data_IF_210377089443
#
_entry.id   IF_210377089443
#
_cell.length_a   1.000
_cell.length_b   1.000
_cell.length_c   1.000
_cell.angle_alpha   90.00
_cell.angle_beta   90.00
_cell.angle_gamma   90.00
#
_symmetry.space_group_name_H-M   'P 1'
#
loop_
_entity.id
_entity.type
_entity.pdbx_description
1 polymer ?
#
# COMPACT_ATOMS: atom_id res chain seq x y z
N UNK A 1 16.27 -23.41 -30.13
CA UNK A 1 15.94 -24.50 -29.88
C UNK A 1 15.69 -25.51 -30.86
N UNK A 2 16.16 -27.10 -30.86
CA UNK A 2 15.31 -28.11 -31.61
C UNK A 2 14.46 -28.67 -30.50
N UNK A 3 13.63 -29.20 -31.35
CA UNK A 3 12.28 -29.68 -30.74
C UNK A 3 12.51 -30.81 -29.79
N UNK A 4 13.68 -31.76 -29.47
CA UNK A 4 14.43 -32.52 -29.37
C UNK A 4 14.77 -31.97 -27.28
N UNK A 5 15.46 -30.68 -27.69
CA UNK A 5 15.85 -30.05 -26.68
C UNK A 5 14.21 -29.26 -25.19
N UNK A 6 13.45 -29.08 -26.56
CA UNK A 6 11.93 -28.48 -26.10
C UNK A 6 11.88 -30.00 -25.07
N UNK A 7 11.14 -30.86 -25.32
CA UNK A 7 10.96 -32.44 -25.37
C UNK A 7 11.85 -32.55 -23.48
N UNK A 8 12.45 -32.34 -23.67
CA UNK A 8 13.91 -32.07 -22.56
C UNK A 8 13.65 -31.85 -20.97
N UNK A 9 12.61 -30.72 -21.48
CA UNK A 9 12.42 -29.33 -20.67
C UNK A 9 11.21 -29.68 -19.41
N UNK A 10 11.01 -28.71 -18.25
CA UNK A 10 9.52 -29.36 -17.34
C UNK A 10 8.71 -28.46 -17.96
N UNK A 11 7.24 -28.94 -17.52
CA UNK A 11 5.72 -27.83 -17.44
C UNK A 11 6.39 -26.51 -17.40
N UNK A 12 7.00 -26.36 -16.29
CA UNK A 12 6.79 -25.32 -15.91
C UNK A 12 7.98 -24.37 -16.77
N UNK A 13 9.18 -24.73 -17.16
CA UNK A 13 10.50 -24.20 -17.93
C UNK A 13 9.21 -23.91 -19.36
N UNK A 14 9.00 -25.02 -19.74
CA UNK A 14 8.00 -24.46 -20.89
C UNK A 14 6.93 -23.33 -21.32
N UNK A 15 6.44 -23.65 -20.24
CA UNK A 15 5.74 -22.14 -19.80
C UNK A 15 6.04 -20.55 -19.76
N UNK A 16 7.07 -21.02 -18.70
CA UNK A 16 8.39 -19.66 -18.46
C UNK A 16 8.73 -19.37 -20.53
N UNK A 17 9.24 -20.43 -21.06
CA UNK A 17 9.69 -20.11 -22.40
C UNK A 17 8.53 -19.15 -23.39
N UNK A 18 7.73 -19.86 -23.16
CA UNK A 18 6.19 -19.72 -24.02
C UNK A 18 6.02 -18.02 -23.73
N UNK A 19 5.75 -17.86 -21.94
CA UNK A 19 5.52 -16.43 -21.55
C UNK A 19 6.25 -15.33 -22.03
N UNK A 20 7.84 -15.89 -22.11
CA UNK A 20 8.50 -14.94 -22.03
C UNK A 20 8.45 -14.36 -23.63
N UNK A 21 8.09 -15.61 -24.53
CA UNK A 21 7.87 -14.98 -25.96
C UNK A 21 6.45 -14.26 -26.17
N UNK A 22 5.41 -13.82 -25.62
CA UNK A 22 4.70 -13.18 -25.40
C UNK A 22 3.38 -13.80 -25.76
N UNK A 23 3.53 -15.28 -26.11
CA UNK A 23 2.24 -16.25 -26.84
C UNK A 23 1.75 -16.75 -25.05
N UNK A 24 0.31 -16.88 -25.38
CA UNK A 24 -0.60 -17.21 -24.32
C UNK A 24 -0.24 -18.97 -24.21
N UNK A 25 -0.33 -19.70 -23.15
CA UNK A 25 -0.19 -20.85 -22.71
C UNK A 25 -2.18 -21.56 -22.62
N UNK A 26 -2.69 -20.93 -22.88
CA UNK A 26 -4.67 -20.67 -22.94
C UNK A 26 -4.78 -21.88 -23.89
N UNK A 27 -5.11 -22.81 -24.06
CA UNK A 27 -5.92 -23.87 -24.76
C UNK A 27 -4.52 -25.33 -24.91
N UNK A 28 -3.27 -24.82 -24.12
CA UNK A 28 -2.86 -26.30 -24.25
C UNK A 28 -3.06 -27.30 -23.02
N UNK A 29 -3.46 -28.32 -23.33
CA UNK A 29 -4.26 -29.64 -22.68
C UNK A 29 -3.02 -30.29 -21.83
N UNK A 30 -1.83 -30.62 -23.17
CA UNK A 30 -0.85 -31.49 -22.33
C UNK A 30 0.59 -31.04 -22.73
N UNK A 31 1.26 -31.85 -22.69
CA UNK A 31 2.89 -31.26 -22.94
C UNK A 31 3.36 -31.62 -24.30
N UNK A 32 2.80 -31.88 -25.13
CA UNK A 32 2.75 -31.66 -26.40
C UNK A 32 2.43 -30.56 -27.04
N UNK A 33 0.94 -30.01 -26.59
CA UNK A 33 0.39 -28.53 -27.28
C UNK A 33 1.83 -27.51 -26.86
N UNK A 34 2.35 -27.71 -25.42
CA UNK A 34 2.98 -27.05 -24.84
C UNK A 34 4.81 -26.56 -25.37
N UNK A 35 5.09 -27.99 -25.94
CA UNK A 35 6.46 -28.17 -26.45
C UNK A 35 6.17 -27.29 -28.41
N UNK A 36 5.27 -27.80 -28.47
CA UNK A 36 4.47 -27.07 -30.08
C UNK A 36 4.58 -25.81 -30.00
N UNK A 37 4.19 -25.20 -29.04
CA UNK A 37 4.08 -23.50 -28.54
C UNK A 37 5.19 -23.03 -28.52
N UNK A 38 5.88 -23.59 -27.28
CA UNK A 38 7.66 -23.49 -27.13
C UNK A 38 7.98 -23.25 -28.72
N UNK A 39 7.98 -24.43 -29.41
CA UNK A 39 8.77 -24.27 -30.54
C UNK A 39 8.32 -23.16 -31.56
N UNK A 40 6.98 -22.59 -31.72
CA UNK A 40 6.35 -21.68 -31.90
C UNK A 40 7.22 -20.24 -31.29
N UNK A 41 6.84 -20.10 -30.28
CA UNK A 41 8.17 -18.98 -29.09
C UNK A 41 9.11 -19.01 -29.68
N UNK A 42 10.01 -19.85 -29.87
CA UNK A 42 11.77 -20.05 -30.43
C UNK A 42 11.89 -19.93 -31.75
N UNK A 43 11.07 -19.81 -32.58
CA UNK A 43 10.82 -19.81 -34.10
C UNK A 43 10.66 -18.16 -34.40
N UNK A 44 10.02 -17.29 -33.34
CA UNK A 44 9.72 -16.01 -33.22
C UNK A 44 11.38 -15.27 -33.43
N UNK A 45 11.35 -14.50 -34.31
CA UNK A 45 12.76 -13.77 -34.25
C UNK A 45 13.00 -13.16 -32.89
N UNK A 46 13.99 -13.35 -32.59
CA UNK A 46 14.09 -12.91 -30.94
C UNK A 46 14.12 -11.40 -30.84
N UNK A 47 12.55 -11.14 -30.53
CA UNK A 47 12.45 -9.53 -30.88
C UNK A 47 12.63 -9.11 -29.42
N UNK A 48 12.83 -9.49 -28.73
CA UNK A 48 13.54 -9.01 -27.15
C UNK A 48 14.72 -9.02 -26.81
N UNK A 49 15.56 -9.33 -27.98
CA UNK A 49 17.13 -9.70 -27.08
C UNK A 49 17.72 -8.13 -27.29
N UNK A 50 17.18 -7.12 -27.81
CA UNK A 50 17.65 -5.94 -28.10
C UNK A 50 16.58 -4.97 -27.12
N UNK A 51 15.49 -5.38 -26.21
CA UNK A 51 14.94 -4.61 -25.32
C UNK A 51 15.88 -4.15 -24.56
N UNK A 52 15.79 -2.93 -24.06
CA UNK A 52 16.42 -2.34 -23.12
C UNK A 52 15.88 -2.50 -21.29
N UNK A 53 16.86 -3.00 -20.61
CA UNK A 53 16.54 -3.27 -19.36
C UNK A 53 15.61 -2.07 -18.43
N UNK A 54 14.83 -2.50 -17.49
CA UNK A 54 14.13 -1.53 -17.02
C UNK A 54 15.27 -0.43 -16.38
N UNK A 55 16.29 -0.70 -15.86
CA UNK A 55 17.21 0.51 -15.46
C UNK A 55 17.65 1.51 -16.74
N UNK A 56 18.31 0.58 -18.00
CA UNK A 56 18.48 1.19 -18.89
C UNK A 56 17.84 2.13 -19.16
N UNK A 57 16.41 1.91 -19.37
CA UNK A 57 14.80 2.63 -19.75
C UNK A 57 15.45 3.76 -18.73
N UNK A 58 15.09 3.55 -17.69
CA UNK A 58 15.06 4.27 -16.18
C UNK A 58 15.89 5.43 -16.57
N UNK A 59 17.35 5.39 -16.57
CA UNK A 59 18.45 6.15 -17.08
C UNK A 59 18.13 6.81 -18.32
N UNK A 60 17.32 6.30 -19.18
CA UNK A 60 17.51 7.21 -20.54
C UNK A 60 16.19 7.76 -20.41
N UNK A 61 15.16 7.60 -19.77
CA UNK A 61 14.50 8.94 -18.83
C UNK A 61 14.89 9.57 -18.19
N UNK A 62 15.43 9.59 -17.14
CA UNK A 62 16.15 10.03 -16.27
C UNK A 62 17.32 11.12 -17.09
N UNK A 63 17.64 10.85 -18.15
CA UNK A 63 18.79 12.15 -18.92
C UNK A 63 17.65 13.12 -19.68
N UNK A 64 15.95 12.81 -19.86
CA UNK A 64 15.35 13.46 -20.44
C UNK A 64 15.26 15.21 -20.30
N UNK A 65 15.05 16.30 -20.95
CA UNK A 65 14.54 17.18 -20.26
C UNK A 65 12.93 17.14 -19.91
N UNK A 66 13.06 18.07 -18.64
CA UNK A 66 11.26 17.44 -18.11
C UNK A 66 10.38 17.85 -19.23
N UNK A 67 10.51 19.44 -19.98
CA UNK A 67 9.85 19.34 -21.02
C UNK A 67 8.98 18.57 -22.09
N UNK A 68 10.42 17.85 -22.23
CA UNK A 68 10.08 16.38 -23.23
C UNK A 68 9.38 15.23 -23.11
N UNK A 69 9.44 15.00 -21.09
CA UNK A 69 8.91 13.89 -20.40
C UNK A 69 7.47 13.96 -20.87
N UNK A 70 6.96 14.74 -20.94
CA UNK A 70 4.78 15.00 -21.22
C UNK A 70 4.49 14.24 -22.57
N UNK A 71 4.85 14.98 -23.32
CA UNK A 71 5.17 14.34 -24.77
C UNK A 71 5.86 13.02 -25.14
N UNK A 72 6.58 12.72 -24.46
CA UNK A 72 7.15 11.31 -24.79
C UNK A 72 6.74 10.32 -23.80
N UNK A 73 5.68 10.49 -22.40
CA UNK A 73 4.45 9.90 -22.50
C UNK A 73 3.39 9.31 -23.32
N UNK A 74 3.05 10.79 -23.83
CA UNK A 74 1.81 10.36 -24.34
C UNK A 74 2.12 9.83 -25.63
N UNK A 75 3.28 10.04 -26.83
CA UNK A 75 4.01 9.04 -27.56
C UNK A 75 3.74 7.56 -27.24
N UNK A 76 4.61 7.40 -26.43
CA UNK A 76 4.69 6.12 -25.45
C UNK A 76 3.23 5.31 -25.32
N UNK A 77 1.93 6.16 -24.87
CA UNK A 77 0.83 5.94 -24.32
C UNK A 77 0.25 5.52 -25.40
N UNK A 78 0.60 6.18 -27.02
CA UNK A 78 0.08 5.77 -28.11
C UNK A 78 0.44 4.48 -28.74
N UNK A 79 1.13 4.15 -28.30
CA UNK A 79 2.14 2.57 -29.16
C UNK A 79 1.59 1.53 -28.85
N UNK A 80 1.56 0.37 -29.47
CA UNK A 80 1.38 -0.85 -29.14
C UNK A 80 1.81 -1.28 -27.78
N UNK A 81 0.88 -1.69 -26.85
CA UNK A 81 1.52 -2.03 -25.19
C UNK A 81 2.69 -3.12 -25.57
N UNK A 82 3.60 -2.79 -24.75
CA UNK A 82 4.55 -3.58 -24.71
C UNK A 82 5.69 -3.43 -23.28
N UNK A 83 6.04 -4.46 -22.74
CA UNK A 83 6.95 -4.08 -21.81
C UNK A 83 7.72 -2.98 -21.43
N UNK A 84 8.50 -2.96 -22.50
CA UNK A 84 9.30 -2.02 -22.57
C UNK A 84 8.37 -0.26 -22.64
N UNK A 85 7.41 -0.01 -23.68
CA UNK A 85 6.55 0.63 -23.46
C UNK A 85 6.08 1.49 -21.66
N UNK A 86 5.42 0.40 -21.68
CA UNK A 86 4.95 0.43 -19.85
C UNK A 86 6.25 0.88 -18.96
N UNK A 87 7.09 0.35 -18.95
CA UNK A 87 8.34 0.72 -18.18
C UNK A 87 8.81 2.23 -18.58
N UNK A 88 8.54 2.70 -19.79
CA UNK A 88 8.72 3.65 -19.97
C UNK A 88 8.44 4.62 -19.60
N UNK A 89 6.57 4.50 -19.63
CA UNK A 89 5.44 5.66 -19.22
C UNK A 89 5.69 5.43 -17.74
N UNK A 90 5.77 4.29 -17.12
CA UNK A 90 6.17 4.51 -15.32
C UNK A 90 7.12 5.41 -15.03
N UNK A 91 8.16 4.86 -15.58
CA UNK A 91 9.57 6.27 -15.45
C UNK A 91 9.41 7.56 -15.96
N UNK A 92 8.69 7.41 -16.97
CA UNK A 92 8.27 9.06 -17.82
C UNK A 92 7.06 9.98 -16.30
N UNK A 93 5.88 8.68 -16.04
CA UNK A 93 5.22 9.26 -14.93
C UNK A 93 5.56 9.99 -13.79
N UNK A 94 6.65 8.80 -12.94
CA UNK A 94 7.59 9.44 -12.12
C UNK A 94 8.21 10.51 -11.89
N UNK A 95 9.16 10.51 -12.80
CA UNK A 95 10.02 11.45 -12.95
C UNK A 95 9.43 13.34 -13.35
N UNK A 96 8.13 13.10 -13.54
CA UNK A 96 7.00 13.69 -13.57
C UNK A 96 6.53 14.24 -12.44
N UNK A 97 5.62 13.14 -11.83
CA UNK A 97 5.38 13.48 -10.67
C UNK A 97 6.41 14.06 -9.39
N UNK A 98 7.64 13.15 -9.75
CA UNK A 98 8.78 13.65 -8.62
C UNK A 98 8.96 15.29 -8.62
N UNK A 99 8.98 15.98 -9.85
CA UNK A 99 9.34 17.08 -10.36
C UNK A 99 8.29 18.13 -9.81
N UNK A 100 6.86 17.81 -9.70
CA UNK A 100 5.35 18.58 -9.65
C UNK A 100 5.34 18.62 -7.87
N UNK A 101 6.18 17.35 -7.23
CA UNK A 101 5.98 17.21 -5.72
C UNK A 101 7.46 18.30 -5.56
N UNK A 102 8.01 18.39 -6.04
CA UNK A 102 9.18 19.55 -5.54
C UNK A 102 9.28 20.75 -5.95
N UNK A 103 8.35 20.85 -6.62
CA UNK A 103 7.73 22.62 -7.23
C UNK A 103 8.90 22.70 -7.66
N UNK A 104 9.43 22.00 -8.64
CA UNK A 104 10.10 22.80 -9.92
C UNK A 104 9.74 23.73 -10.95
N UNK A 105 10.27 24.62 -11.34
CA UNK A 105 9.83 25.65 -12.10
C UNK A 105 9.29 24.80 -13.50
N UNK A 106 10.25 24.64 -13.94
CA UNK A 106 9.80 23.39 -15.67
C UNK A 106 9.08 22.10 -15.24
N UNK A 107 8.66 21.91 -14.23
CA UNK A 107 7.20 21.54 -14.11
C UNK A 107 6.49 21.77 -14.45
N UNK A 108 6.42 23.13 -14.72
CA UNK A 108 5.50 23.52 -14.66
C UNK A 108 4.22 23.52 -16.40
N UNK A 109 5.64 23.19 -17.23
CA UNK A 109 5.31 22.50 -18.95
C UNK A 109 4.48 21.30 -18.85
N UNK A 110 4.17 20.40 -17.69
CA UNK A 110 3.44 19.31 -17.48
C UNK A 110 2.05 20.02 -16.50
N UNK A 111 1.30 20.79 -17.08
CA UNK A 111 0.18 21.16 -16.08
C UNK A 111 -0.45 19.55 -15.54
N UNK A 112 -1.11 19.63 -14.41
CA UNK A 112 -1.68 18.11 -13.24
C UNK A 112 -2.69 17.67 -14.50
N UNK A 113 -3.55 18.93 -15.31
CA UNK A 113 -4.79 18.32 -15.80
C UNK A 113 -4.67 17.59 -17.21
N UNK A 114 -3.28 18.02 -18.15
CA UNK A 114 -2.78 17.14 -18.91
C UNK A 114 -2.13 16.15 -18.95
N UNK A 115 -1.11 15.76 -17.57
CA UNK A 115 -0.75 14.46 -16.86
C UNK A 115 -1.66 14.04 -16.42
N UNK A 116 -2.80 14.39 -15.66
CA UNK A 116 -4.11 12.97 -15.87
C UNK A 116 -4.45 12.78 -16.92
N UNK A 117 -4.73 13.51 -17.78
CA UNK A 117 -5.66 13.23 -19.39
C UNK A 117 -4.70 12.11 -20.10
N UNK A 118 -3.16 11.89 -19.97
CA UNK A 118 -2.53 11.45 -20.46
C UNK A 118 -2.72 9.87 -19.51
N UNK A 119 -2.82 9.89 -18.49
CA UNK A 119 -2.78 9.32 -17.63
C UNK A 119 -3.94 8.13 -17.95
N UNK A 120 -5.03 8.79 -17.63
CA UNK A 120 -6.51 8.13 -18.01
C UNK A 120 -6.50 7.69 -19.17
N UNK A 121 -5.54 8.27 -20.33
CA UNK A 121 -5.72 7.84 -21.50
C UNK A 121 -5.05 6.67 -21.88
N UNK A 122 -3.88 6.47 -21.29
CA UNK A 122 -2.86 5.34 -21.50
C UNK A 122 -3.34 4.05 -20.94
N UNK A 123 -4.57 4.70 -19.54
CA UNK A 123 -5.35 3.34 -18.71
C UNK A 123 -6.60 3.21 -19.90
N UNK A 124 -7.09 4.09 -20.48
CA UNK A 124 -8.50 3.58 -21.31
C UNK A 124 -8.04 2.49 -22.27
N UNK A 125 -6.64 2.83 -22.91
CA UNK A 125 -5.89 1.98 -23.99
C UNK A 125 -5.01 0.44 -23.40
N UNK A 126 -5.00 0.22 -22.12
CA UNK A 126 -4.53 -0.89 -21.90
C UNK A 126 -5.65 -1.84 -21.43
N UNK A 127 -7.01 -1.52 -21.29
CA UNK A 127 -7.93 -2.09 -21.43
C UNK A 127 -8.03 -3.31 -22.67
N UNK A 128 -6.93 -3.63 -23.31
CA UNK A 128 -7.61 -4.47 -24.69
C UNK A 128 -6.73 -5.89 -24.83
N UNK A 129 -6.51 -6.36 -23.79
CA UNK A 129 -5.96 -7.48 -23.82
C UNK A 129 -4.55 -7.82 -22.81
N UNK A 130 -3.68 -6.70 -22.66
CA UNK A 130 -2.30 -6.69 -21.92
C UNK A 130 -2.70 -6.00 -20.56
N UNK A 131 -3.86 -5.47 -20.34
CA UNK A 131 -4.46 -4.64 -18.86
C UNK A 131 -3.60 -4.44 -18.11
N UNK A 132 -3.13 -5.39 -17.58
CA UNK A 132 -2.20 -5.22 -16.33
C UNK A 132 -0.88 -4.34 -16.13
N UNK A 133 -0.66 -3.75 -17.28
CA UNK A 133 1.06 -3.15 -17.73
C UNK A 133 0.56 -1.63 -17.18
N UNK A 134 -0.82 -1.50 -18.00
CA UNK A 134 -1.46 0.09 -17.63
C UNK A 134 -1.95 0.73 -16.45
N UNK A 135 -2.46 -0.72 -15.53
CA UNK A 135 -2.31 -0.28 -14.55
C UNK A 135 -1.14 0.55 -13.63
N UNK A 136 -0.12 0.39 -13.84
CA UNK A 136 1.09 1.13 -13.36
C UNK A 136 0.80 2.40 -13.54
N UNK A 137 0.47 2.68 -14.89
CA UNK A 137 0.01 4.52 -14.76
C UNK A 137 -0.69 5.06 -13.88
N UNK A 138 -1.31 4.02 -13.02
CA UNK A 138 -1.71 4.78 -11.93
C UNK A 138 -0.90 5.01 -10.66
N UNK A 139 0.11 3.99 -10.77
CA UNK A 139 1.08 4.21 -9.49
C UNK A 139 1.11 5.84 -9.01
N UNK A 140 1.40 6.57 -9.84
CA UNK A 140 1.82 8.13 -9.85
C UNK A 140 0.70 8.92 -9.26
N UNK A 141 -0.61 8.44 -9.10
CA UNK A 141 -1.89 9.46 -9.52
C UNK A 141 -1.98 9.75 -8.28
N UNK A 142 -2.19 8.86 -7.05
CA UNK A 142 -2.07 9.45 -5.63
C UNK A 142 -0.96 10.49 -5.44
N UNK A 143 0.22 10.57 -6.21
CA UNK A 143 0.98 11.83 -5.86
C UNK A 143 0.25 13.18 -6.38
N UNK A 144 -0.34 12.88 -8.35
CA UNK A 144 -0.71 13.93 -8.56
C UNK A 144 -1.77 14.50 -8.05
N UNK A 145 -2.51 13.58 -7.21
CA UNK A 145 -3.74 14.02 -6.15
C UNK A 145 -3.47 14.50 -4.92
N UNK A 146 -2.06 14.44 -4.50
CA UNK A 146 -1.68 14.85 -2.95
C UNK A 146 -1.00 16.30 -3.29
N UNK A 147 -1.38 17.00 -4.34
CA UNK A 147 -0.74 18.09 -4.28
C UNK A 147 -1.24 18.88 -3.46
N UNK A 148 -0.12 19.62 -2.71
CA UNK A 148 -0.75 20.34 -1.10
C UNK A 148 -1.22 21.82 -2.48
N UNK A 149 -2.71 22.26 -1.72
CA UNK A 149 -3.02 23.32 -2.36
C UNK A 149 -2.43 24.46 -2.47
N UNK A 150 -1.95 24.89 -3.57
CA UNK A 150 -0.57 25.61 -4.07
C UNK A 150 -1.33 27.13 -3.42
N UNK A 151 -0.68 27.30 -2.70
CA UNK A 151 -1.17 28.61 -1.40
C UNK A 151 -2.22 29.02 -1.24
N UNK A 152 -2.74 28.68 -0.05
CA UNK A 152 -4.52 29.14 -0.12
C UNK A 152 -4.79 30.56 -0.21
N UNK A 153 -3.49 31.54 -0.79
CA UNK A 153 -3.51 33.02 -0.88
C UNK A 153 -4.29 32.90 -3.04
N UNK A 154 -4.25 32.18 -3.04
CA UNK A 154 -4.09 31.73 -5.02
C UNK A 154 -5.76 30.99 -5.35
N UNK A 155 -7.01 32.25 -5.27
CA UNK A 155 -8.27 32.18 -5.21
C UNK A 155 -8.99 31.63 -6.57
N UNK A 156 -7.37 31.67 -7.55
CA UNK A 156 -7.84 31.47 -9.20
C UNK A 156 -7.50 30.17 -9.41
N UNK A 157 -6.74 29.49 -8.78
CA UNK A 157 -6.15 28.19 -9.43
C UNK A 157 -7.20 27.43 -9.11
N UNK A 158 -7.93 26.56 -10.31
CA UNK A 158 -9.12 25.85 -10.49
C UNK A 158 -8.44 24.34 -10.81
N UNK A 159 -7.94 24.38 -8.88
CA UNK A 159 -7.53 22.66 -9.20
C UNK A 159 -8.52 21.30 -9.74
N UNK A 160 -8.66 20.37 -10.23
CA UNK A 160 -9.72 19.64 -10.29
C UNK A 160 -9.90 19.00 -9.03
N UNK A 161 -11.40 18.38 -8.55
CA UNK A 161 -11.71 17.88 -7.37
C UNK A 161 -10.94 16.54 -7.29
N UNK A 162 -10.56 16.33 -6.34
CA UNK A 162 -9.59 14.93 -6.47
C UNK A 162 -11.06 14.01 -6.59
N UNK A 163 -11.96 14.13 -6.50
CA UNK A 163 -13.19 13.28 -6.68
C UNK A 163 -13.69 13.13 -7.91
N UNK A 164 -13.63 14.13 -8.71
CA UNK A 164 -13.85 14.19 -10.37
C UNK A 164 -12.71 13.31 -11.05
N UNK A 165 -11.76 13.50 -10.82
CA UNK A 165 -10.62 12.95 -10.97
C UNK A 165 -10.33 11.17 -10.63
N UNK A 166 -10.99 10.63 -9.66
CA UNK A 166 -10.96 9.69 -9.06
C UNK A 166 -12.42 9.13 -9.79
N UNK A 167 -13.76 9.48 -10.60
CA UNK A 167 -14.51 9.08 -11.48
C UNK A 167 -14.22 9.29 -12.64
N UNK A 168 -13.28 10.28 -13.00
CA UNK A 168 -12.63 10.02 -14.66
C UNK A 168 -12.20 8.95 -14.98
N UNK A 169 -11.04 8.43 -13.88
CA UNK A 169 -10.36 6.91 -13.82
C UNK A 169 -11.03 5.68 -13.61
N UNK A 170 -11.89 5.89 -12.80
CA UNK A 170 -13.26 4.67 -12.72
C UNK A 170 -13.96 4.46 -13.77
N UNK A 171 -14.66 5.87 -14.37
CA UNK A 171 -14.92 5.91 -15.81
C UNK A 171 -14.54 5.44 -17.00
N UNK A 172 -13.30 5.90 -16.74
CA UNK A 172 -11.91 4.90 -17.86
C UNK A 172 -11.76 3.65 -18.03
N UNK A 173 -11.40 3.27 -16.10
CA UNK A 173 -11.36 2.14 -16.85
C UNK A 173 -12.54 0.76 -16.44
N UNK A 174 -13.63 1.39 -16.46
CA UNK A 174 -14.94 0.95 -16.13
C UNK A 174 -14.60 -0.29 -14.43
N UNK A 175 -13.95 0.02 -13.61
CA UNK A 175 -13.88 -0.68 -12.55
C UNK A 175 -12.92 0.56 -11.29
N UNK A 176 -13.37 -0.18 -10.40
CA UNK A 176 -12.65 1.57 -9.62
C UNK A 176 -11.33 1.00 -9.45
N UNK A 177 -10.51 2.56 -8.61
CA UNK A 177 -9.28 2.68 -8.64
C UNK A 177 -8.87 1.55 -7.84
N UNK A 178 -10.14 1.32 -6.32
CA UNK A 178 -9.30 -0.12 -5.97
C UNK A 178 -9.73 -1.18 -6.78
N UNK A 179 -10.66 -1.82 -7.18
CA UNK A 179 -10.16 -2.85 -7.80
C UNK A 179 -9.01 -3.07 -9.04
N UNK A 180 -8.89 -2.01 -9.77
CA UNK A 180 -7.31 -1.97 -9.71
C UNK A 180 -6.18 -2.05 -9.31
N UNK A 181 -6.14 -1.23 -8.39
CA UNK A 181 -4.91 -1.24 -7.23
C UNK A 181 -4.92 -2.96 -6.67
N UNK A 182 -6.02 -3.40 -6.60
CA UNK A 182 -5.82 -5.05 -5.78
C UNK A 182 -5.86 -5.83 -6.78
N UNK A 183 -6.56 -5.69 -7.97
CA UNK A 183 -6.47 -6.55 -9.15
C UNK A 183 -4.39 -6.51 -9.61
N UNK A 184 -3.67 -5.76 -9.61
CA UNK A 184 -2.80 -5.48 -9.71
C UNK A 184 -2.01 -6.00 -8.81
N UNK A 185 -2.05 -5.97 -7.22
CA UNK A 185 -1.44 -6.59 -6.22
C UNK A 185 -1.50 -8.29 -6.61
N UNK A 186 -2.59 -8.83 -6.95
CA UNK A 186 -3.10 -10.10 -7.02
C UNK A 186 -2.18 -11.17 -7.95
N UNK A 187 -1.79 -9.74 -9.26
CA UNK A 187 -1.24 -10.53 -10.55
C UNK A 187 0.08 -10.18 -10.78
N UNK A 188 0.77 -9.19 -9.99
CA UNK A 188 1.64 -8.66 -9.81
C UNK A 188 2.65 -9.68 -8.53
N UNK A 189 2.30 -10.41 -8.13
CA UNK A 189 2.59 -11.46 -6.80
C UNK A 189 4.10 -11.75 -6.47
N UNK A 190 4.81 -11.60 -7.97
CA UNK A 190 5.98 -12.50 -8.30
C UNK A 190 7.06 -11.23 -8.50
N UNK A 191 6.82 -9.70 -8.52
CA UNK A 191 7.26 -8.61 -9.21
C UNK A 191 7.66 -7.59 -7.55
N UNK A 192 8.68 -7.42 -7.32
CA UNK A 192 8.81 -6.94 -6.02
C UNK A 192 8.64 -5.49 -6.56
N UNK A 193 9.23 -4.95 -7.72
CA UNK A 193 9.42 -3.57 -8.29
C UNK A 193 8.10 -3.42 -8.41
N UNK A 194 6.61 -3.97 -8.89
CA UNK A 194 5.86 -3.58 -8.99
C UNK A 194 4.49 -3.51 -7.99
N UNK A 195 5.39 -4.21 -6.50
CA UNK A 195 4.40 -4.52 -5.59
C UNK A 195 4.60 -3.45 -4.78
N UNK A 196 6.04 -3.02 -4.64
CA UNK A 196 6.50 -1.61 -3.81
C UNK A 196 5.46 -0.10 -4.50
N UNK A 197 5.65 -0.35 -5.89
CA UNK A 197 5.08 0.84 -6.02
C UNK A 197 3.15 0.87 -5.69
N UNK A 198 2.55 -0.44 -6.31
CA UNK A 198 0.76 -0.56 -6.09
C UNK A 198 0.85 -0.68 -4.46
N UNK A 199 1.98 -0.97 -3.51
CA UNK A 199 1.71 -0.56 -1.96
C UNK A 199 1.28 0.55 -2.04
N UNK A 200 2.78 0.95 -2.29
CA UNK A 200 2.64 2.89 -1.93
C UNK A 200 1.50 3.52 -2.40
N UNK A 201 1.28 3.60 -3.67
CA UNK A 201 0.12 3.76 -4.84
C UNK A 201 -1.46 3.29 -3.11
N UNK A 202 -1.69 2.20 -2.91
CA UNK A 202 -2.27 1.81 -1.89
C UNK A 202 -2.66 2.76 -0.79
N UNK A 203 -1.23 2.39 -0.23
CA UNK A 203 -0.84 3.46 0.64
C UNK A 203 -1.95 4.91 1.18
N UNK A 204 -1.19 5.15 -0.16
CA UNK A 204 -1.65 6.99 -0.28
C UNK A 204 -3.16 7.11 -0.29
N UNK A 205 -3.77 6.25 -1.16
CA UNK A 205 -4.80 6.11 -1.34
C UNK A 205 -6.09 6.01 -0.15
N UNK A 206 -5.08 5.10 0.74
CA UNK A 206 -6.27 4.75 2.05
C UNK A 206 -5.81 5.90 2.87
N UNK A 207 -4.88 6.31 3.13
CA UNK A 207 -4.51 7.64 3.50
C UNK A 207 -5.32 9.10 3.57
N UNK A 208 -5.69 9.25 1.91
CA UNK A 208 -6.79 10.20 1.20
C UNK A 208 -8.08 9.77 1.92
N UNK A 209 -7.84 8.78 1.95
CA UNK A 209 -9.68 7.98 2.48
C UNK A 209 -9.61 8.30 3.95
N UNK A 210 -8.57 7.93 5.10
CA UNK A 210 -8.85 8.06 6.65
C UNK A 210 -8.52 9.46 6.88
N UNK A 211 -7.33 10.18 6.16
CA UNK A 211 -7.38 11.67 6.98
C UNK A 211 -8.74 12.57 6.90
N UNK A 212 -9.40 12.20 5.92
CA UNK A 212 -10.65 12.66 5.56
C UNK A 212 -11.76 12.51 6.73
N UNK A 213 -10.93 12.02 7.94
CA UNK A 213 -11.74 11.63 8.76
C UNK A 213 -11.87 12.50 9.87
N UNK A 214 -10.73 13.15 9.88
CA UNK A 214 -10.07 14.06 10.96
C UNK A 214 -10.26 15.35 11.28
N UNK A 215 -9.67 16.06 10.07
CA UNK A 215 -9.76 17.45 9.69
C UNK A 215 -11.21 18.17 9.42
N UNK A 216 -11.87 18.75 10.31
CA UNK A 216 -13.45 19.64 9.49
C UNK A 216 -13.32 20.27 8.23
N UNK A 217 -12.79 20.78 7.66
CA UNK A 217 -12.05 21.25 6.68
C UNK A 217 -11.26 20.55 5.75
N UNK A 218 -11.15 19.15 5.55
CA UNK A 218 -10.63 18.23 4.74
C UNK A 218 -11.92 16.78 4.35
N UNK A 219 -12.89 17.19 4.52
CA UNK A 219 -14.06 16.52 4.92
C UNK A 219 -14.94 16.36 3.38
N UNK A 220 -14.83 17.51 2.32
CA UNK A 220 -15.17 17.48 1.14
C UNK A 220 -14.38 16.15 -0.20
N UNK A 221 -12.97 15.72 -0.07
CA UNK A 221 -12.19 15.71 -1.17
C UNK A 221 -12.64 13.91 -1.10
N UNK A 222 -12.96 13.04 0.25
CA UNK A 222 -13.91 12.02 -0.28
C UNK A 222 -14.49 12.20 0.78
N UNK A 223 -16.08 12.24 1.35
CA UNK A 223 -17.52 11.96 1.74
C UNK A 223 -17.29 10.32 2.15
N UNK A 224 -15.85 10.30 2.45
CA UNK A 224 -15.35 8.58 2.78
C UNK A 224 -16.71 7.96 3.25
N UNK A 225 -17.58 6.85 2.74
CA UNK A 225 -18.37 6.10 2.78
C UNK A 225 -17.92 5.07 3.49
N UNK A 226 -17.73 4.66 5.24
CA UNK A 226 -17.34 3.58 5.52
C UNK A 226 -17.40 2.53 4.18
N UNK A 227 -18.50 2.29 3.56
CA UNK A 227 -18.88 1.13 2.95
C UNK A 227 -17.77 0.79 2.02
N UNK A 228 -16.95 1.95 1.57
CA UNK A 228 -15.83 1.78 0.52
C UNK A 228 -14.61 0.79 1.20
N UNK A 229 -14.59 1.13 2.26
CA UNK A 229 -13.30 0.50 3.21
C UNK A 229 -13.96 -1.23 3.06
N UNK A 230 -15.14 -1.08 4.16
CA UNK A 230 -15.71 -2.50 4.02
C UNK A 230 -15.44 -3.42 2.65
N UNK A 231 -16.46 -2.93 1.62
CA UNK A 231 -15.83 -3.23 -0.18
C UNK A 231 -14.45 -3.79 -0.03
N UNK A 232 -13.70 -2.82 0.52
CA UNK A 232 -11.75 -2.81 0.12
C UNK A 232 -11.44 -4.73 0.83
N UNK A 233 -12.13 -4.53 2.09
CA UNK A 233 -12.00 -5.89 2.77
C UNK A 233 -12.67 -6.94 2.43
N UNK A 234 -13.71 -6.77 1.89
CA UNK A 234 -14.33 -8.39 1.46
C UNK A 234 -13.68 -8.20 0.16
N UNK A 235 -13.21 -7.43 -1.12
CA UNK A 235 -12.98 -8.11 -1.66
C UNK A 235 -11.31 -8.54 -2.21
N UNK A 236 -11.21 -8.77 -0.01
CA UNK A 236 -9.18 -9.56 0.29
C UNK A 236 -8.27 -8.68 0.06
N UNK A 237 -8.69 -7.07 0.06
CA UNK A 237 -7.20 -6.14 0.40
C UNK A 237 -6.24 -6.76 1.75
N UNK A 238 -6.58 -6.96 2.57
CA UNK A 238 -5.90 -7.64 3.68
C UNK A 238 -4.61 -8.89 3.67
N UNK A 239 -5.34 -10.37 2.98
CA UNK A 239 -4.55 -11.33 2.19
C UNK A 239 -3.68 -10.33 1.03
N UNK A 240 -4.40 -9.38 0.15
CA UNK A 240 -3.09 -9.37 -0.93
C UNK A 240 -1.92 -8.25 -0.17
N UNK A 241 -1.90 -7.82 0.86
CA UNK A 241 -1.42 -7.29 1.26
C UNK A 241 -0.42 -7.97 2.12
N UNK A 242 -0.66 -8.83 3.18
CA UNK A 242 0.05 -9.88 3.84
C UNK A 242 1.17 -10.62 3.02
N UNK A 243 0.65 -11.35 1.47
CA UNK A 243 1.07 -12.38 0.69
C UNK A 243 2.23 -11.61 0.20
N UNK A 244 2.35 -10.34 -0.42
CA UNK A 244 3.96 -9.55 -0.62
C UNK A 244 4.71 -9.49 0.31
N UNK A 245 4.05 -8.79 1.19
CA UNK A 245 5.17 -8.96 2.57
C UNK A 245 5.82 -9.91 2.98
N UNK A 246 5.09 -11.30 2.88
CA UNK A 246 5.71 -12.39 3.52
C UNK A 246 6.86 -13.71 2.58
N UNK A 247 6.66 -12.68 1.27
CA UNK A 247 7.12 -13.22 -0.10
C UNK A 247 8.54 -12.12 -0.15
N UNK A 248 8.53 -11.24 0.03
CA UNK A 248 9.74 -10.16 0.04
C UNK A 248 10.16 -9.67 1.29
N UNK A 249 10.12 -10.11 2.42
CA UNK A 249 10.54 -10.07 3.79
C UNK A 249 11.51 -8.60 3.90
N UNK A 250 12.50 -8.67 2.80
CA UNK A 250 13.68 -7.73 3.38
C UNK A 250 13.80 -6.46 2.03
N UNK A 251 12.45 -6.27 1.27
CA UNK A 251 12.26 -5.38 0.87
C UNK A 251 11.61 -4.51 1.24
N UNK A 252 12.52 -3.22 1.53
CA UNK A 252 11.58 -1.76 2.56
C UNK A 252 9.99 -1.44 1.92
N UNK A 253 10.55 -1.37 0.70
CA UNK A 253 9.03 -0.61 0.43
C UNK A 253 7.96 -1.22 0.55
N UNK A 254 8.16 -2.96 0.19
CA UNK A 254 6.91 -3.37 0.29
C UNK A 254 6.62 -3.74 1.76
N UNK A 255 7.12 -3.63 2.46
CA UNK A 255 7.22 -3.88 4.06
C UNK A 255 6.28 -2.78 4.51
N UNK A 256 6.93 -1.78 4.37
CA UNK A 256 6.73 -0.27 5.23
C UNK A 256 5.30 -0.23 4.35
N UNK A 257 4.93 -0.02 3.22
CA UNK A 257 3.43 0.34 2.39
C UNK A 257 3.04 -0.88 3.34
N UNK A 258 3.06 -1.79 3.15
CA UNK A 258 1.91 -3.40 3.96
C UNK A 258 1.55 -3.05 5.05
N UNK A 259 2.78 -2.62 5.99
CA UNK A 259 2.45 -2.04 7.43
C UNK A 259 1.60 -0.84 7.60
N UNK A 260 1.72 0.10 6.97
CA UNK A 260 1.20 1.55 6.76
C UNK A 260 -0.25 1.06 6.11
N UNK A 261 -0.76 0.36 5.41
CA UNK A 261 -1.80 -0.34 4.70
C UNK A 261 -2.39 -0.51 6.14
N UNK A 262 -1.97 -1.36 6.85
CA UNK A 262 -2.70 -2.73 7.70
C UNK A 262 -2.87 -1.39 8.83
N UNK A 263 -1.87 -0.68 9.37
CA UNK A 263 -2.08 0.48 10.20
C UNK A 263 -3.57 1.20 10.26
N UNK A 264 -3.59 1.50 8.80
CA UNK A 264 -4.58 2.54 8.26
C UNK A 264 -6.00 2.22 8.69
N UNK A 265 -5.95 0.35 7.97
CA UNK A 265 -7.60 -0.39 8.05
C UNK A 265 -7.68 -0.59 9.33
N UNK A 266 -6.40 -0.63 10.20
CA UNK A 266 -6.82 -0.93 11.91
C UNK A 266 -6.91 -0.18 12.31
N UNK A 267 -6.66 1.45 12.66
CA UNK A 267 -7.60 2.92 12.72
C UNK A 267 -8.37 2.79 12.36
N UNK A 268 -9.62 1.93 11.86
CA UNK A 268 -10.65 2.52 11.50
C UNK A 268 -12.05 1.82 11.90
N UNK A 269 -13.30 2.35 12.25
CA UNK A 269 -14.03 1.75 13.13
C UNK A 269 -15.16 0.64 12.46
N UNK A 270 -16.00 -0.11 12.97
CA UNK A 270 -15.35 -0.71 14.78
C UNK A 270 -13.70 -1.47 14.35
N UNK A 271 -13.36 -1.50 15.13
CA UNK A 271 -11.75 -1.90 14.91
C UNK A 271 -12.06 -3.17 15.37
N UNK A 272 -13.00 -3.70 16.02
CA UNK A 272 -12.88 -5.28 16.53
C UNK A 272 -12.69 -6.19 15.30
N UNK A 273 -13.90 -6.31 13.93
CA UNK A 273 -14.07 -6.85 12.91
C UNK A 273 -12.69 -6.84 12.30
N UNK A 274 -12.23 -5.98 12.33
CA UNK A 274 -10.61 -5.50 11.19
C UNK A 274 -9.88 -6.00 11.62
N UNK A 275 -9.00 -5.73 13.40
CA UNK A 275 -8.34 -6.83 14.15
C UNK A 275 -8.64 -8.19 13.60
N UNK A 276 -10.07 -8.71 13.99
CA UNK A 276 -9.79 -9.97 13.88
C UNK A 276 -9.85 -10.65 12.13
N UNK A 277 -9.92 -9.75 11.56
CA UNK A 277 -9.60 -9.93 9.58
C UNK A 277 -8.40 -10.27 9.85
N UNK A 278 -7.66 -9.00 10.25
CA UNK A 278 -5.75 -9.09 9.98
C UNK A 278 -5.15 -10.31 10.71
N UNK A 279 -5.85 -10.33 11.89
CA UNK A 279 -4.79 -11.67 13.10
C UNK A 279 -5.22 -12.83 11.83
N UNK A 280 -6.60 -13.20 11.80
CA UNK A 280 -7.27 -14.82 11.00
C UNK A 280 -5.94 -14.48 9.56
N UNK A 281 -6.05 -13.74 8.85
CA UNK A 281 -4.91 -13.59 7.42
C UNK A 281 -3.81 -14.07 8.20
N UNK A 282 -3.07 -14.37 9.33
CA UNK A 282 -1.87 -14.54 9.85
C UNK A 282 -0.97 -12.95 9.80
N UNK A 283 -1.71 -11.64 9.54
CA UNK A 283 -0.64 -10.74 9.66
C UNK A 283 0.55 -10.62 10.81
N UNK A 284 0.57 -11.14 11.85
CA UNK A 284 1.33 -10.87 13.02
C UNK A 284 2.94 -11.72 12.26
N UNK A 285 3.26 -12.93 12.21
CA UNK A 285 4.77 -13.34 11.91
C UNK A 285 5.10 -11.97 11.01
N UNK A 286 4.55 -11.63 9.54
CA UNK A 286 5.42 -11.06 9.06
C UNK A 286 5.57 -9.51 9.39
N UNK A 287 4.81 -9.14 10.52
CA UNK A 287 5.06 -7.50 11.06
C UNK A 287 6.54 -7.35 12.27
N UNK A 288 5.90 -8.85 12.45
CA UNK A 288 7.20 -9.02 13.66
C UNK A 288 9.12 -9.18 13.24
N UNK A 289 8.48 -10.06 12.17
CA UNK A 289 9.53 -10.22 10.86
C UNK A 289 10.13 -9.58 10.55
N UNK A 290 8.89 -7.79 10.32
CA UNK A 290 9.58 -7.04 9.35
C UNK A 290 10.69 -5.86 10.63
N UNK A 291 9.68 -5.82 11.69
CA UNK A 291 10.65 -5.10 12.93
C UNK A 291 11.58 -5.64 13.66
N UNK A 292 12.28 -7.00 13.13
CA UNK A 292 13.36 -7.73 13.40
C UNK A 292 14.64 -7.65 12.24
N UNK A 293 14.28 -7.46 10.88
CA UNK A 293 14.58 -7.27 10.13
C UNK A 293 15.13 -5.91 9.87
N UNK A 294 14.12 -4.90 10.08
CA UNK A 294 14.35 -3.29 10.08
C UNK A 294 14.21 -2.44 11.39
N UNK A 295 15.38 -3.43 12.25
CA UNK A 295 15.06 -3.09 13.58
C UNK A 295 15.90 -1.50 13.68
N UNK A 296 16.78 -0.78 12.42
CA UNK A 296 17.53 0.43 12.43
C UNK A 296 16.71 1.29 11.67
N UNK A 297 15.61 1.11 10.92
CA UNK A 297 14.80 2.00 9.80
C UNK A 297 13.46 2.79 10.72
N UNK A 298 13.76 3.64 11.20
CA UNK A 298 12.80 4.16 12.11
C UNK A 298 11.31 4.29 11.83
N UNK A 299 11.17 4.68 9.90
CA UNK A 299 10.65 4.33 8.94
C UNK A 299 9.76 3.34 9.09
N UNK A 300 10.23 2.19 8.80
CA UNK A 300 9.57 0.73 9.00
C UNK A 300 9.16 0.79 10.88
N UNK A 301 9.87 1.13 11.57
CA UNK A 301 9.28 0.97 13.25
C UNK A 301 8.31 1.99 13.54
N UNK A 302 8.27 2.93 12.69
CA UNK A 302 7.02 4.00 13.01
C UNK A 302 6.29 3.24 12.64
N UNK A 303 6.24 2.24 11.30
CA UNK A 303 4.55 2.17 10.68
C UNK A 303 4.26 0.49 11.81
N UNK A 304 5.20 -0.18 12.45
CA UNK A 304 5.14 -1.29 13.20
C UNK A 304 4.56 -1.14 14.27
N UNK A 305 4.98 0.00 14.47
CA UNK A 305 4.59 0.46 16.16
C UNK A 305 3.12 0.63 16.86
N UNK A 306 2.16 1.68 15.97
CA UNK A 306 0.92 1.71 16.09
C UNK A 306 0.94 0.31 15.83
N UNK A 307 0.35 -0.55 14.47
CA UNK A 307 -0.17 -1.43 14.24
C UNK A 307 -0.34 -2.36 15.16
N UNK A 308 1.44 -3.00 16.00
CA UNK A 308 1.07 -4.01 16.79
C UNK A 308 0.32 -3.61 18.25
N UNK A 309 0.44 -2.13 18.61
CA UNK A 309 -0.42 -1.49 19.86
C UNK A 309 -1.97 -1.66 19.66
N UNK A 310 -2.45 -1.36 18.40
CA UNK A 310 -3.91 -1.58 17.49
C UNK A 310 -3.35 -3.06 18.02
N UNK A 311 -3.09 -4.19 17.20
CA UNK A 311 -3.83 -5.80 17.32
C UNK A 311 -3.27 -6.47 18.86
N UNK A 312 -2.91 -5.90 19.41
CA UNK A 312 -2.63 -6.34 21.25
C UNK A 312 -3.12 -5.66 22.24
N UNK A 313 -4.04 -5.14 22.02
CA UNK A 313 -5.86 -4.35 22.88
C UNK A 313 -6.09 -5.45 23.64
N UNK A 314 -6.60 -6.85 22.39
CA UNK A 314 -7.32 -7.67 22.66
C UNK A 314 -6.53 -9.19 22.92
N UNK A 315 -6.84 -10.05 23.83
CA UNK A 315 -6.50 -11.30 23.99
C UNK A 315 -6.03 -12.11 22.49
N UNK A 316 -7.19 -12.13 21.77
CA UNK A 316 -6.24 -12.87 20.64
C UNK A 316 -4.90 -12.17 19.85
N UNK A 317 -4.91 -11.08 19.68
CA UNK A 317 -3.61 -10.38 19.46
C UNK A 317 -2.67 -10.45 20.19
N UNK A 318 -3.16 -10.56 21.55
CA UNK A 318 -2.00 -10.38 21.73
C UNK A 318 -1.06 -12.39 22.81
N UNK A 319 -2.03 -13.00 22.15
CA UNK A 319 -1.81 -14.30 22.07
C UNK A 319 -1.07 -14.79 21.11
N UNK A 320 -0.90 -13.86 19.21
CA UNK A 320 -0.55 -13.74 17.91
C UNK A 320 0.56 -13.58 18.25
N UNK A 321 1.15 -12.37 19.19
CA UNK A 321 2.31 -11.46 19.21
C UNK A 321 3.56 -12.20 20.00
N UNK A 322 2.70 -13.01 20.84
CA UNK A 322 3.63 -13.73 21.86
C UNK A 322 3.87 -15.16 21.18
N UNK A 323 3.03 -15.77 20.31
CA UNK A 323 3.00 -16.66 19.60
C UNK A 323 4.41 -16.08 18.40
N UNK A 324 4.23 -15.06 17.57
CA UNK A 324 5.35 -14.58 16.55
C UNK A 324 6.82 -14.44 17.18
N UNK A 325 6.35 -14.16 18.90
CA UNK A 325 7.88 -13.95 19.38
C UNK A 325 7.89 -12.30 19.36
N UNK A 326 6.63 -11.67 19.79
CA UNK A 326 7.03 -10.20 19.77
C UNK A 326 7.73 -9.54 21.14
N UNK A 327 7.63 -10.75 21.98
CA UNK A 327 8.65 -9.78 23.56
C UNK A 327 9.92 -9.89 23.32
N UNK A 328 10.47 -10.53 22.78
CA UNK A 328 12.38 -10.62 22.32
C UNK A 328 12.48 -9.66 21.63
N UNK A 329 11.57 -9.33 20.39
CA UNK A 329 11.78 -8.44 19.20
C UNK A 329 11.48 -6.69 19.79
N UNK A 330 10.58 -6.55 20.59
CA UNK A 330 10.18 -5.56 21.41
C UNK A 330 11.45 -5.23 22.67
N UNK A 331 11.75 -6.16 22.99
CA UNK A 331 13.11 -6.12 24.18
C UNK A 331 14.49 -5.44 23.50
N UNK A 332 14.66 -6.33 21.92
CA UNK A 332 15.94 -6.17 21.51
C UNK A 332 15.64 -4.63 21.04
N UNK A 333 14.41 -4.12 20.24
CA UNK A 333 14.80 -2.67 19.80
C UNK A 333 14.54 -1.61 20.89
N UNK A 334 14.54 -1.73 21.94
CA UNK A 334 14.59 -0.84 23.70
C UNK A 334 16.22 -0.45 23.59
N UNK A 335 16.67 -1.88 23.47
CA UNK A 335 18.45 -2.23 23.74
C UNK A 335 19.18 -1.27 22.80
N UNK A 336 18.75 -1.67 21.30
CA UNK A 336 19.42 -1.10 20.39
C UNK A 336 19.10 0.68 19.99
N UNK A 337 17.91 1.20 20.77
CA UNK A 337 17.16 2.38 20.33
C UNK A 337 17.51 3.18 21.46
N UNK A 338 18.55 3.34 22.41
CA UNK A 338 18.79 4.09 23.70
C UNK A 338 17.87 5.55 23.45
N UNK A 339 18.58 6.44 22.68
CA UNK A 339 18.56 7.93 22.04
C UNK A 339 16.66 8.11 21.50
N UNK A 340 16.27 7.01 21.87
CA UNK A 340 14.70 7.32 20.97
C UNK A 340 13.22 7.14 22.46
N UNK A 341 13.44 7.96 22.82
CA UNK A 341 12.93 7.89 24.30
C UNK A 341 10.95 7.26 23.58
N UNK A 342 10.41 8.22 23.00
CA UNK A 342 8.89 7.68 22.72
C UNK A 342 8.95 5.89 22.01
N UNK A 343 9.59 5.70 21.13
CA UNK A 343 9.62 4.44 20.88
C UNK A 343 10.19 3.42 22.08
N UNK A 344 10.87 3.68 22.91
CA UNK A 344 10.79 2.69 23.98
C UNK A 344 9.84 2.63 24.57
N UNK A 345 9.07 4.04 25.38
CA UNK A 345 7.78 4.06 25.78
C UNK A 345 6.33 3.26 25.66
N UNK A 346 6.74 3.27 23.92
CA UNK A 346 6.00 2.74 23.15
C UNK A 346 6.02 1.30 23.02
N UNK A 347 7.25 0.54 23.06
CA UNK A 347 7.42 -0.65 23.40
C UNK A 347 7.12 -0.98 24.47
N UNK A 348 7.63 -0.71 25.20
CA UNK A 348 7.22 -0.93 26.86
C UNK A 348 5.90 -0.89 27.31
N UNK A 349 5.00 0.12 26.67
CA UNK A 349 3.30 -0.28 26.34
C UNK A 349 2.69 -1.35 25.88
N UNK A 350 3.33 -2.19 25.29
CA UNK A 350 3.01 -3.11 23.96
C UNK A 350 3.34 -4.05 24.73
N UNK A 351 4.48 -4.21 25.47
CA UNK A 351 5.41 -5.62 26.54
C UNK A 351 4.62 -5.49 27.52
N UNK A 352 3.94 -4.35 28.40
CA UNK A 352 2.96 -4.39 29.36
C UNK A 352 1.50 -5.15 29.33
N UNK A 353 1.54 -4.69 27.76
CA UNK A 353 -0.31 -5.43 27.09
C UNK A 353 0.41 -7.37 27.04
N UNK A 354 1.44 -7.24 26.87
CA UNK A 354 1.55 -8.53 26.82
C UNK A 354 1.46 -9.74 28.01
N UNK A 355 1.26 -8.65 28.70
CA UNK A 355 1.63 -9.07 30.71
C UNK A 355 3.49 -9.36 30.62
N UNK A 356 3.68 -8.63 30.56
CA UNK A 356 5.50 -8.81 30.30
C UNK A 356 5.79 -7.53 30.98
N UNK A 357 6.27 -7.45 32.39
CA UNK A 357 6.97 -6.55 33.27
C UNK A 357 8.60 -5.72 32.12
N UNK A 358 8.33 -4.53 31.73
CA UNK A 358 9.56 -3.86 31.15
C UNK A 358 10.75 -3.95 31.56
N UNK A 359 12.02 -4.31 30.76
CA UNK A 359 13.23 -4.32 31.46
C UNK A 359 14.19 -3.35 32.19
N UNK A 360 13.75 -3.13 33.13
CA UNK A 360 14.29 -2.72 34.22
C UNK A 360 13.90 -2.40 35.50
N UNK A 361 12.26 -2.58 35.40
CA UNK A 361 11.70 -2.45 36.93
C UNK A 361 12.12 -3.52 37.71
N UNK A 362 13.21 -3.66 37.87
CA UNK A 362 13.74 -4.51 39.57
C UNK A 362 14.47 -4.00 39.94
N UNK A 363 15.24 -3.04 39.49
CA UNK A 363 16.14 -2.05 41.08
C UNK A 363 14.90 -0.87 41.22
N UNK A 364 14.15 -0.49 41.52
CA UNK A 364 13.87 0.77 42.54
C UNK A 364 12.54 -0.22 43.19
N UNK A 365 12.40 -0.75 43.60
CA UNK A 365 11.33 -1.91 44.44
C UNK A 365 11.75 -2.63 45.79
N UNK A 366 12.95 -1.86 46.04
CA UNK A 366 13.08 -2.84 47.82
C UNK A 366 13.83 -1.87 48.52
N UNK A 367 12.76 -0.99 48.86
CA UNK A 367 12.68 -0.30 50.66
C UNK A 367 11.97 0.82 50.80
N UNK A 368 10.50 0.40 50.96
CA UNK A 368 9.70 1.10 52.22
C UNK A 368 8.38 0.17 52.22
N UNK A 369 8.45 -0.75 53.66
CA UNK A 369 7.48 -0.78 54.03
C UNK A 369 6.35 0.22 54.49
N UNK A 370 5.36 0.31 54.09
CA UNK A 370 4.66 1.47 55.37
C UNK A 370 3.08 0.69 54.75
N UNK A 371 2.21 0.28 55.75
CA UNK A 371 1.28 0.28 56.33
C UNK A 371 0.26 1.51 56.86
N UNK A 372 -0.92 1.05 55.36
CA UNK A 372 -2.15 1.90 56.34
C UNK A 372 -2.00 3.26 55.97
N UNK A 373 -3.16 3.82 54.94
CA UNK A 373 -4.28 4.90 55.66
C UNK A 373 -5.28 4.88 54.43
N UNK A 374 -6.22 4.17 54.44
CA UNK A 374 -7.58 4.84 53.77
C UNK A 374 -7.90 6.31 54.48
N UNK A 375 -8.24 7.09 53.62
CA UNK A 375 -9.10 8.28 54.66
C UNK A 375 -9.13 9.49 53.39
N UNK A 376 -10.64 9.50 52.97
CA UNK A 376 -11.60 10.44 52.79
C UNK A 376 -10.72 11.76 52.50
N UNK A 377 -11.01 12.41 51.65
CA UNK A 377 -11.56 14.28 51.67
C UNK A 377 -11.58 14.21 49.87
N UNK A 378 -12.83 15.27 49.01
CA UNK A 378 -13.82 15.42 49.32
C UNK A 378 -14.59 16.29 47.97
N UNK A 379 -15.66 16.16 48.40
CA UNK A 379 -16.68 17.32 47.15
C UNK A 379 -16.15 18.26 46.81
N UNK A 380 -16.99 18.42 45.45
CA UNK A 380 -16.93 19.97 45.47
C UNK A 380 -16.61 20.88 43.91
N UNK A 381 -16.67 20.95 42.56
CA UNK A 381 -17.56 21.94 41.95
C UNK A 381 -18.60 21.56 40.94
N UNK A 382 -19.58 21.52 40.56
CA UNK A 382 -20.26 21.70 39.45
C UNK A 382 -19.96 22.93 38.62
N UNK A 383 -19.97 23.22 37.60
CA UNK A 383 -19.56 24.49 36.30
C UNK A 383 -20.52 23.37 35.05
N UNK A 384 -22.05 24.13 35.35
CA UNK A 384 -22.54 23.78 34.11
C UNK A 384 -22.22 24.45 32.28
N UNK A 385 -22.12 24.01 31.64
CA UNK A 385 -21.74 23.82 30.26
C UNK A 385 -22.46 22.62 29.29
N UNK A 386 -23.61 23.31 28.82
CA UNK A 386 -24.92 22.40 27.87
C UNK A 386 -24.18 22.79 26.28
N UNK A 387 -23.60 21.76 25.60
CA UNK A 387 -23.24 21.36 24.42
C UNK A 387 -24.18 20.72 23.75
N UNK A 388 -25.04 21.09 22.55
CA UNK A 388 -25.67 19.81 21.99
C UNK A 388 -24.51 18.34 21.39
N UNK A 389 -25.61 17.67 21.92
CA UNK A 389 -25.18 16.78 21.04
C UNK A 389 -26.31 15.92 20.22
N UNK A 390 -26.62 16.22 19.27
CA UNK A 390 -27.12 15.74 17.90
C UNK A 390 -26.60 14.91 17.27
N UNK A 391 -27.67 13.31 17.19
CA UNK A 391 -27.12 12.25 16.03
C UNK A 391 -25.53 11.55 16.49
N UNK A 392 -25.17 10.68 17.35
CA UNK A 392 -24.20 9.72 17.39
C UNK A 392 -25.44 8.07 17.38
N UNK A 393 -27.14 8.42 17.24
CA UNK A 393 -27.92 7.24 18.12
C UNK A 393 -28.24 6.36 16.56
N UNK A 394 -28.39 7.17 14.97
CA UNK A 394 -28.71 7.04 14.02
C UNK A 394 -27.48 6.24 13.41
N UNK A 395 -26.36 6.10 13.88
CA UNK A 395 -25.09 5.30 12.99
C UNK A 395 -25.13 3.90 13.64
N UNK A 396 -25.05 3.75 14.72
CA UNK A 396 -25.27 2.44 15.13
C UNK A 396 -26.40 1.35 14.85
N UNK A 397 -27.72 2.13 14.40
CA UNK A 397 -28.58 0.87 13.82
C UNK A 397 -27.90 -0.09 12.60
N UNK A 398 -27.69 0.90 11.96
CA UNK A 398 -27.33 0.61 10.01
C UNK A 398 -25.98 -0.38 10.60
N UNK A 399 -25.81 -0.64 11.22
CA UNK A 399 -24.17 -1.10 11.76
C UNK A 399 -24.40 -2.98 11.94
N UNK A 400 -25.70 -3.30 12.38
CA UNK A 400 -26.39 -4.21 13.55
C UNK A 400 -27.39 -5.05 12.34
N UNK A 401 -27.88 -4.18 11.42
CA UNK A 401 -27.99 -4.56 9.83
C UNK A 401 -27.43 -5.70 9.09
N UNK A 402 -26.24 -5.83 8.97
CA UNK A 402 -25.69 -6.33 7.97
C UNK A 402 -24.46 -7.72 8.64
N UNK A 403 -24.96 -7.89 10.18
CA UNK A 403 -24.54 -8.66 11.16
C UNK A 403 -25.11 -10.25 11.03
N UNK A 404 -26.23 -9.68 10.82
CA UNK A 404 -27.33 -10.78 10.82
C UNK A 404 -27.68 -11.71 9.18
N UNK A 405 -27.19 -11.65 8.68
CA UNK A 405 -27.11 -12.63 7.30
C UNK A 405 -25.55 -12.73 6.96
#
# INVERSE_FOLDING_TARGET
MSPNELRGLSIKDLRVLITSAGLTTAGCVDKADLIERAAEACALPATHADEPSAKEIEEAVRMLPLAELLPQLEATLKTTPSQSSALHANACLERLTTALMEGDADATAAPPDRLMTAILGGMKMGLGGQGGLFTMACLPLPHVLMRPNANEDDDDASTPDLQVLIDAAEEANGTTLFETLLSGLLKFEQSEDFLGSIMTTMRVFLSCLIENVGDEDMVALCDGDPAHLFEMLNAGLIPAVIKPMRRFPREPQVVSAGLAILSAVCGYHPPEAVETIVLSAGAMPPIIDAHLHFSSDLEVIGACMPLLKALTQREPGRKAARAAGADAALRDLVVKHPSEPELRAEANTILESLGQAPAGSKSQGRAVGAKSAVAKQGKQQQGAGASKTRNKKQHIECINAVYLY
#
